data_IF_066430257930
#
_entry.id   IF_066430257930
#
_cell.length_a   1.000
_cell.length_b   1.000
_cell.length_c   1.000
_cell.angle_alpha   90.00
_cell.angle_beta   90.00
_cell.angle_gamma   90.00
#
_symmetry.space_group_name_H-M   'P 1'
#
loop_
_entity.id
_entity.type
_entity.pdbx_description
1 polymer ?
#
# COMPACT_ATOMS: atom_id res chain seq x y z
N UNK A 1 -7.17 -15.13 -19.41
CA UNK A 1 -6.00 -15.85 -18.82
C UNK A 1 -5.61 -14.68 -18.39
N UNK A 2 -5.30 -13.55 -18.51
CA UNK A 2 -4.51 -12.40 -17.95
C UNK A 2 -5.07 -12.11 -16.44
N UNK A 3 -6.42 -12.28 -15.82
CA UNK A 3 -6.67 -12.40 -14.53
C UNK A 3 -5.99 -13.92 -13.60
N UNK A 4 -5.94 -15.46 -14.16
CA UNK A 4 -5.74 -16.10 -13.36
C UNK A 4 -3.89 -15.84 -13.52
N UNK A 5 -3.11 -15.35 -14.35
CA UNK A 5 -1.84 -14.68 -13.94
C UNK A 5 -1.40 -13.23 -13.15
N UNK A 6 -2.75 -12.97 -13.23
CA UNK A 6 -2.11 -11.63 -12.04
C UNK A 6 -2.44 -12.48 -10.64
N UNK A 7 -3.42 -13.42 -10.23
CA UNK A 7 -3.84 -13.73 -9.18
C UNK A 7 -2.63 -14.71 -9.07
N UNK A 8 -2.30 -15.70 -9.59
CA UNK A 8 -0.32 -16.21 -9.57
C UNK A 8 0.53 -15.26 -9.01
N UNK A 9 0.63 -14.12 -9.87
CA UNK A 9 1.53 -13.29 -9.58
C UNK A 9 1.53 -12.44 -8.06
N UNK A 10 0.41 -12.07 -7.68
CA UNK A 10 -0.08 -11.78 -6.08
C UNK A 10 0.05 -12.62 -4.83
N UNK A 11 -0.09 -14.03 -5.46
CA UNK A 11 0.07 -15.06 -4.62
C UNK A 11 1.39 -15.24 -4.25
N UNK A 12 2.12 -15.38 -5.54
CA UNK A 12 3.61 -15.36 -5.34
C UNK A 12 4.67 -14.57 -4.69
N UNK A 13 3.84 -13.29 -4.71
CA UNK A 13 4.50 -11.74 -4.79
C UNK A 13 4.49 -11.74 -2.70
N UNK A 14 3.10 -12.22 -2.25
CA UNK A 14 2.53 -12.65 -0.93
C UNK A 14 3.57 -13.49 -0.34
N UNK A 15 3.79 -14.56 -0.89
CA UNK A 15 4.09 -16.00 -0.33
C UNK A 15 5.73 -15.63 -0.32
N UNK A 16 6.55 -14.39 -1.38
CA UNK A 16 7.84 -14.26 -1.44
C UNK A 16 8.20 -12.50 -0.01
N UNK A 17 6.66 -12.18 0.21
CA UNK A 17 6.90 -10.83 1.61
C UNK A 17 7.15 -11.78 3.07
N UNK A 18 6.78 -12.84 3.13
CA UNK A 18 6.97 -13.32 3.96
C UNK A 18 8.16 -14.29 4.70
N UNK A 19 9.38 -12.77 4.79
CA UNK A 19 10.61 -12.92 5.24
C UNK A 19 11.29 -14.24 4.30
N UNK A 20 11.30 -13.88 3.17
CA UNK A 20 11.93 -14.47 2.18
C UNK A 20 12.72 -13.59 1.47
N UNK A 21 12.08 -12.75 1.08
CA UNK A 21 13.03 -11.41 0.17
C UNK A 21 13.73 -10.54 1.57
N UNK A 22 14.73 -10.90 1.34
CA UNK A 22 16.02 -9.92 2.00
C UNK A 22 17.00 -8.45 1.00
N UNK A 23 16.81 -7.30 2.53
CA UNK A 23 17.89 -6.28 1.40
C UNK A 23 18.60 -6.65 0.87
N UNK A 24 19.48 -7.40 1.85
CA UNK A 24 21.21 -7.60 2.06
C UNK A 24 21.41 -8.91 1.33
N UNK A 25 20.58 -9.73 1.64
CA UNK A 25 21.07 -11.18 1.29
C UNK A 25 21.81 -11.35 -0.28
N UNK A 26 22.16 -12.47 -0.41
CA UNK A 26 22.87 -12.77 -1.72
C UNK A 26 21.15 -13.26 -2.56
N UNK A 27 21.55 -13.05 -3.74
CA UNK A 27 19.98 -13.38 -4.95
C UNK A 27 19.86 -14.60 -4.58
N UNK A 28 18.85 -14.83 -4.39
CA UNK A 28 18.08 -16.16 -4.35
C UNK A 28 17.25 -16.75 -5.91
N UNK A 29 17.30 -17.55 -6.21
CA UNK A 29 16.67 -18.24 -7.25
C UNK A 29 15.22 -17.88 -7.38
N UNK A 30 14.42 -18.05 -6.24
CA UNK A 30 12.79 -17.13 -6.72
C UNK A 30 12.65 -15.55 -6.87
N UNK A 31 14.01 -14.94 -5.99
CA UNK A 31 14.03 -13.49 -6.21
C UNK A 31 14.22 -13.61 -8.14
N UNK A 32 14.75 -14.30 -8.81
CA UNK A 32 14.59 -13.90 -10.14
C UNK A 32 13.55 -14.31 -10.72
N UNK A 33 12.83 -15.06 -10.14
CA UNK A 33 11.53 -15.43 -10.60
C UNK A 33 10.36 -14.00 -10.32
N UNK A 34 10.74 -13.17 -9.57
CA UNK A 34 10.20 -12.39 -8.56
C UNK A 34 10.60 -11.28 -9.63
N UNK A 35 11.61 -10.78 -9.89
CA UNK A 35 12.32 -9.65 -10.86
C UNK A 35 11.31 -9.99 -12.17
N UNK A 36 10.83 -11.26 -12.35
CA UNK A 36 10.88 -11.23 -14.13
C UNK A 36 9.28 -11.34 -13.93
N UNK A 37 8.14 -11.74 -13.34
CA UNK A 37 7.28 -11.48 -13.14
C UNK A 37 6.85 -9.74 -12.38
N UNK A 38 7.54 -9.16 -11.66
CA UNK A 38 7.38 -7.89 -11.63
C UNK A 38 8.13 -6.81 -12.88
N UNK A 39 8.57 -7.13 -13.70
CA UNK A 39 8.93 -6.69 -15.32
C UNK A 39 7.63 -7.16 -16.15
N UNK A 40 6.97 -8.11 -16.15
CA UNK A 40 5.93 -8.22 -16.89
C UNK A 40 4.64 -7.42 -16.49
N UNK A 41 4.58 -7.42 -15.45
CA UNK A 41 3.53 -6.46 -14.81
C UNK A 41 4.21 -4.82 -15.20
N UNK A 42 5.22 -4.72 -15.14
CA UNK A 42 5.13 -2.65 -15.77
C UNK A 42 5.46 -2.78 -17.11
N UNK A 43 5.42 -3.67 -17.74
CA UNK A 43 5.44 -4.12 -19.37
C UNK A 43 4.21 -3.75 -19.38
N UNK A 44 2.69 -4.38 -19.17
CA UNK A 44 1.62 -4.35 -19.39
C UNK A 44 1.00 -3.32 -19.03
N UNK A 45 1.45 -2.40 -17.66
CA UNK A 45 1.05 -1.27 -17.95
C UNK A 45 1.17 -0.03 -18.09
N UNK A 46 2.88 -0.15 -18.40
CA UNK A 46 3.36 0.87 -19.63
C UNK A 46 2.89 1.02 -21.08
N UNK A 47 2.20 -1.01 -21.35
CA UNK A 47 1.57 -1.08 -22.83
C UNK A 47 -0.05 -0.16 -22.43
N UNK A 48 -0.64 -0.54 -21.17
CA UNK A 48 -1.87 -0.17 -21.26
C UNK A 48 -1.86 1.32 -21.84
N UNK A 49 -1.04 1.96 -20.79
CA UNK A 49 -0.85 3.32 -20.87
C UNK A 49 -0.78 3.95 -22.18
N UNK A 50 -0.04 3.43 -22.85
CA UNK A 50 0.44 3.66 -24.44
C UNK A 50 -1.22 3.36 -24.87
N UNK A 51 -1.87 2.71 -24.50
CA UNK A 51 -3.21 2.30 -25.82
C UNK A 51 -3.89 3.35 -25.37
N UNK A 52 -4.56 4.00 -24.27
CA UNK A 52 -5.53 4.30 -23.41
C UNK A 52 -4.96 6.04 -23.91
N UNK A 53 -3.69 6.02 -23.84
CA UNK A 53 -3.01 7.65 -23.55
C UNK A 53 -2.96 7.68 -22.59
N UNK A 54 -1.76 8.75 -22.25
CA UNK A 54 -1.22 8.69 -20.77
C UNK A 54 -2.01 9.91 -19.99
N UNK A 55 -2.64 10.92 -20.68
CA UNK A 55 -3.69 11.43 -19.71
C UNK A 55 -5.18 10.87 -18.76
N UNK A 56 -5.62 10.09 -20.32
CA UNK A 56 -6.38 9.37 -19.79
C UNK A 56 -6.18 7.95 -19.28
N UNK A 57 -5.19 7.48 -19.30
CA UNK A 57 -4.49 6.69 -18.28
C UNK A 57 -5.15 6.91 -16.58
N UNK A 58 -4.38 7.98 -16.41
CA UNK A 58 -4.29 8.94 -15.03
C UNK A 58 -5.77 9.18 -14.31
N UNK A 59 -6.36 9.74 -15.13
CA UNK A 59 -7.74 10.11 -14.93
C UNK A 59 -8.54 9.22 -14.57
N UNK A 60 -8.31 7.40 -14.95
CA UNK A 60 -9.30 6.65 -14.53
C UNK A 60 -8.46 6.52 -13.09
N UNK A 61 -9.01 6.54 -11.91
CA UNK A 61 -8.63 6.31 -10.22
C UNK A 61 -8.56 4.92 -10.08
N UNK A 62 -8.57 4.07 -10.77
CA UNK A 62 -8.11 2.47 -10.92
C UNK A 62 -6.91 2.38 -11.72
N UNK A 63 -6.19 3.00 -12.49
CA UNK A 63 -5.01 2.76 -12.83
C UNK A 63 -3.79 3.73 -12.14
N UNK A 64 -4.31 4.37 -11.14
CA UNK A 64 -3.78 5.18 -10.39
C UNK A 64 -2.81 4.09 -8.86
N UNK A 65 -3.60 2.88 -8.77
CA UNK A 65 -3.72 2.05 -8.53
C UNK A 65 -2.33 1.00 -8.84
N UNK A 66 -2.53 0.79 -10.15
CA UNK A 66 -1.63 -0.15 -10.78
C UNK A 66 -0.30 0.85 -11.18
N UNK A 67 -0.47 1.66 -11.61
CA UNK A 67 0.83 2.59 -11.51
C UNK A 67 1.55 2.79 -10.20
N UNK A 68 1.21 3.47 -9.34
CA UNK A 68 1.48 2.94 -8.00
C UNK A 68 2.36 2.05 -7.27
N UNK A 69 1.92 0.67 -7.63
CA UNK A 69 2.49 -0.30 -7.74
C UNK A 69 3.46 -0.27 -8.62
N UNK A 70 4.13 0.25 -10.02
CA UNK A 70 4.73 0.16 -10.65
C UNK A 70 5.86 0.86 -9.79
N UNK A 71 5.29 2.13 -9.36
CA UNK A 71 6.73 2.99 -8.37
C UNK A 71 6.92 2.33 -7.59
N UNK A 72 6.28 1.47 -6.85
CA UNK A 72 6.82 0.73 -5.01
C UNK A 72 8.37 -0.37 -5.72
N UNK A 73 7.48 -0.86 -7.14
CA UNK A 73 8.73 -2.40 -7.82
C UNK A 73 9.75 -1.48 -7.60
N UNK A 74 9.78 -0.11 -8.44
CA UNK A 74 10.75 0.01 -8.73
C UNK A 74 11.61 0.85 -7.67
N UNK A 75 11.30 1.21 -6.81
CA UNK A 75 11.31 1.56 -5.16
C UNK A 75 12.32 0.36 -4.74
N UNK A 76 11.46 -0.73 -4.35
CA UNK A 76 12.00 -1.93 -3.88
C UNK A 76 13.31 -2.36 -4.85
N UNK A 77 13.42 -2.16 -6.10
CA UNK A 77 14.33 -2.77 -6.96
C UNK A 77 15.92 -1.91 -6.98
N UNK A 78 15.68 -0.55 -6.43
CA UNK A 78 16.56 0.62 -6.22
C UNK A 78 17.07 0.21 -4.63
N UNK A 79 16.29 0.05 -3.72
CA UNK A 79 16.69 -0.01 -2.57
C UNK A 79 17.35 -1.20 -2.29
N UNK A 80 16.73 -2.20 -3.10
CA UNK A 80 17.79 -3.62 -3.03
C UNK A 80 19.16 -3.36 -3.82
N UNK A 81 19.25 -2.95 -4.87
CA UNK A 81 20.50 -2.35 -5.34
C UNK A 81 21.51 -1.85 -4.34
N UNK A 82 20.90 -0.84 -4.07
CA UNK A 82 22.00 0.22 -3.08
C UNK A 82 22.23 -0.77 -1.96
N UNK A 83 21.16 -1.55 -1.39
CA UNK A 83 21.58 -1.80 0.01
C UNK A 83 22.56 -3.05 -0.22
N UNK A 84 23.16 -3.42 -1.93
CA UNK A 84 23.52 -4.81 -1.72
C UNK A 84 25.75 -4.18 -1.67
N UNK A 85 26.11 -5.13 -0.63
CA UNK A 85 27.52 -5.11 0.10
C UNK A 85 27.19 -4.13 1.04
N UNK A 86 26.47 -3.85 1.67
CA UNK A 86 26.97 -2.73 3.25
C UNK A 86 26.58 -3.37 4.56
N UNK A 87 27.90 -3.42 4.68
CA UNK A 87 28.30 -4.57 6.03
C UNK A 87 27.24 -4.38 7.17
N UNK A 88 26.71 -3.11 7.07
CA UNK A 88 25.83 -2.85 8.31
C UNK A 88 24.36 -3.24 7.96
N UNK A 89 23.66 -4.79 8.25
CA UNK A 89 21.85 -4.76 8.58
C UNK A 89 21.47 -4.07 9.15
N UNK A 90 21.54 -2.43 8.81
CA UNK A 90 20.95 -1.67 9.97
C UNK A 90 19.18 -1.73 9.51
N UNK A 91 18.89 -2.69 10.64
CA UNK A 91 17.55 -3.32 11.41
C UNK A 91 16.10 -2.37 10.64
N UNK A 92 16.44 -0.95 10.57
CA UNK A 92 16.02 0.68 9.90
C UNK A 92 15.76 -0.21 8.45
N UNK A 93 16.17 -0.51 7.55
CA UNK A 93 16.65 -0.32 6.49
C UNK A 93 15.96 -2.08 5.95
N UNK A 94 16.14 -3.30 6.87
CA UNK A 94 15.23 -4.16 6.52
C UNK A 94 13.87 -4.16 6.42
N UNK A 95 13.18 -3.23 7.77
CA UNK A 95 12.28 -2.99 8.21
C UNK A 95 11.55 -2.23 7.09
N UNK A 96 12.46 -1.07 6.55
CA UNK A 96 11.62 -0.43 5.56
C UNK A 96 11.62 -1.18 4.08
N UNK A 97 12.56 -1.91 3.75
CA UNK A 97 12.31 -3.05 2.87
C UNK A 97 11.02 -3.79 2.88
N UNK A 98 10.81 -4.24 4.38
CA UNK A 98 9.93 -5.34 4.63
C UNK A 98 8.32 -4.59 4.64
N UNK A 99 8.59 -3.15 4.54
CA UNK A 99 7.37 -2.06 4.50
C UNK A 99 7.42 -1.88 3.29
N UNK A 100 7.76 -1.98 2.17
CA UNK A 100 8.07 -1.49 0.41
C UNK A 100 7.09 -2.71 0.04
N UNK A 101 7.55 -4.00 0.57
CA UNK A 101 7.25 -5.32 -0.11
C UNK A 101 5.99 -5.62 0.58
N UNK A 102 5.67 -4.99 1.82
CA UNK A 102 4.44 -5.39 1.84
C UNK A 102 3.13 -4.74 1.63
N UNK A 103 3.53 -3.11 1.08
CA UNK A 103 3.08 -1.77 0.30
C UNK A 103 2.43 -2.93 -0.60
N UNK A 104 3.40 -3.62 -1.86
CA UNK A 104 3.68 -3.81 -3.14
C UNK A 104 2.16 -4.97 -2.83
N UNK A 105 2.26 -5.96 -2.01
CA UNK A 105 1.14 -6.78 -1.64
C UNK A 105 -0.22 -6.32 -1.74
N UNK A 106 -0.57 -5.13 -1.01
CA UNK A 106 -1.67 -4.81 -0.28
C UNK A 106 -2.07 -4.13 -2.22
N UNK A 107 -1.16 -3.41 -2.96
CA UNK A 107 -1.58 -2.55 -3.74
C UNK A 107 -2.19 -3.76 -5.13
N UNK A 108 -1.22 -5.01 -5.15
CA UNK A 108 -1.95 -5.84 -5.46
C UNK A 108 -3.36 -6.84 -5.61
N UNK A 109 -3.19 -7.30 -4.19
CA UNK A 109 -5.06 -7.21 -3.40
C UNK A 109 -5.70 -6.18 -3.89
N UNK A 110 -5.56 -5.35 -3.52
CA UNK A 110 -6.81 -4.13 -4.04
C UNK A 110 -6.82 -3.75 -6.02
N UNK A 111 -5.83 -4.07 -6.73
CA UNK A 111 -5.88 -4.23 -7.93
C UNK A 111 -6.90 -5.23 -8.64
N UNK A 112 -6.44 -6.85 -7.68
CA UNK A 112 -6.86 -7.86 -7.93
C UNK A 112 -8.77 -7.72 -7.66
N UNK A 113 -8.98 -6.80 -6.63
CA UNK A 113 -10.29 -6.70 -6.13
C UNK A 113 -11.17 -6.20 -7.27
N UNK A 114 -10.32 -4.86 -8.26
CA UNK A 114 -10.79 -4.87 -9.00
C UNK A 114 -11.30 -5.15 -10.73
N UNK A 115 -10.76 -6.23 -10.12
CA UNK A 115 -11.11 -6.92 -11.68
C UNK A 115 -12.13 -8.24 -10.94
N UNK A 116 -12.66 -8.64 -10.13
CA UNK A 116 -14.04 -9.18 -10.00
C UNK A 116 -15.36 -7.86 -9.64
N UNK A 117 -14.55 -6.47 -10.11
CA UNK A 117 -15.81 -5.69 -10.39
C UNK A 117 -17.00 -6.15 -11.41
N UNK A 118 -16.05 -6.86 -12.34
CA UNK A 118 -16.99 -7.87 -13.75
C UNK A 118 -18.38 -8.61 -12.92
N UNK A 119 -18.00 -9.14 -11.93
CA UNK A 119 -19.06 -10.00 -11.30
C UNK A 119 -19.93 -9.44 -11.17
N UNK A 120 -21.25 -9.52 -11.45
CA UNK A 120 -22.33 -8.13 -11.54
C UNK A 120 -22.65 -8.29 -9.66
N UNK A 121 -22.90 -8.78 -8.73
CA UNK A 121 -23.20 -8.64 -7.32
C UNK A 121 -21.50 -8.14 -6.58
N UNK A 122 -20.66 -8.37 -7.35
CA UNK A 122 -19.63 -8.11 -6.46
C UNK A 122 -19.54 -6.19 -6.96
N UNK A 123 -19.43 -5.78 -8.32
CA UNK A 123 -19.60 -4.92 -9.12
C UNK A 123 -20.26 -3.57 -8.37
N UNK A 124 -21.92 -4.13 -7.90
CA UNK A 124 -22.72 -3.36 -7.26
C UNK A 124 -22.07 -2.87 -6.31
N UNK A 125 -21.93 -3.72 -5.36
CA UNK A 125 -21.44 -3.56 -3.98
C UNK A 125 -20.15 -2.80 -3.80
N UNK A 126 -19.13 -2.65 -4.75
CA UNK A 126 -18.06 -1.74 -5.15
C UNK A 126 -18.01 -0.72 -5.63
N UNK A 127 -19.30 -0.32 -5.96
CA UNK A 127 -19.92 0.94 -6.71
C UNK A 127 -20.83 1.74 -5.38
N UNK A 128 -21.25 0.90 -4.79
CA UNK A 128 -21.68 1.30 -3.68
C UNK A 128 -20.63 2.02 -2.43
N UNK A 129 -19.55 1.08 -2.08
CA UNK A 129 -18.26 1.24 -1.43
C UNK A 129 -17.59 3.03 -2.11
N UNK A 130 -17.47 2.83 -3.02
CA UNK A 130 -16.88 3.85 -3.70
C UNK A 130 -17.63 5.28 -4.15
N UNK A 131 -18.99 5.35 -3.80
CA UNK A 131 -19.98 6.42 -3.31
C UNK A 131 -19.56 6.90 -1.66
N UNK A 132 -19.83 6.10 -0.82
CA UNK A 132 -19.23 6.03 0.33
C UNK A 132 -18.01 6.68 0.89
N UNK A 133 -17.23 6.16 -0.27
CA UNK A 133 -15.56 6.24 0.19
C UNK A 133 -15.17 7.62 0.37
N UNK A 134 -15.89 8.49 -0.50
CA UNK A 134 -15.50 10.18 -0.56
C UNK A 134 -16.25 10.71 1.07
N UNK A 135 -17.43 10.45 1.16
CA UNK A 135 -17.88 10.47 2.52
C UNK A 135 -16.46 10.59 3.69
N UNK A 136 -16.10 8.94 3.84
CA UNK A 136 -15.50 8.84 5.07
C UNK A 136 -14.47 9.19 4.58
N UNK A 137 -13.95 9.45 3.58
CA UNK A 137 -12.56 10.46 3.42
C UNK A 137 -12.89 11.89 3.82
N UNK A 138 -13.61 12.60 3.57
CA UNK A 138 -14.06 14.13 4.22
C UNK A 138 -14.31 13.90 5.37
N UNK A 139 -14.51 12.72 6.32
CA UNK A 139 -15.14 12.63 7.76
C UNK A 139 -13.69 12.32 8.60
N UNK A 140 -12.87 11.86 7.83
CA UNK A 140 -11.33 11.09 8.17
C UNK A 140 -10.26 12.50 8.28
N UNK A 141 -10.48 13.31 7.24
CA UNK A 141 -9.87 14.68 7.50
C UNK A 141 -10.16 15.63 8.23
N UNK A 142 -11.96 15.46 8.41
CA UNK A 142 -12.52 16.64 9.40
C UNK A 142 -12.47 16.34 11.17
N UNK A 143 -12.05 15.01 10.99
CA UNK A 143 -11.80 13.93 12.31
C UNK A 143 -10.46 14.27 12.65
N UNK A 144 -9.37 13.97 11.41
CA UNK A 144 -8.29 14.28 11.62
C UNK A 144 -7.30 15.96 12.53
N UNK A 145 -8.45 16.65 11.27
CA UNK A 145 -7.89 18.18 11.86
C UNK A 145 -8.58 19.17 13.13
N UNK A 146 -9.86 17.85 13.55
CA UNK A 146 -10.18 17.83 15.19
C UNK A 146 -8.78 17.40 15.74
N UNK A 147 -8.49 16.59 15.67
CA UNK A 147 -7.64 16.04 16.38
C UNK A 147 -6.29 16.79 16.94
N UNK A 148 -5.95 16.67 15.47
CA UNK A 148 -4.69 18.40 15.50
C UNK A 148 -4.96 19.14 16.01
N UNK A 149 -6.25 19.89 15.91
CA UNK A 149 -6.40 21.38 16.39
C UNK A 149 -6.90 20.56 18.10
N UNK A 150 -7.02 19.73 18.71
CA UNK A 150 -7.44 19.24 19.70
C UNK A 150 -5.56 18.87 20.78
N UNK A 151 -5.09 18.21 20.25
CA UNK A 151 -3.65 18.28 20.66
C UNK A 151 -2.72 19.28 20.49
N UNK A 152 -2.95 20.12 19.40
CA UNK A 152 -1.96 21.68 19.67
C UNK A 152 -2.97 22.83 20.91
N UNK A 153 -4.17 21.90 21.10
CA UNK A 153 -4.52 23.33 22.61
C UNK A 153 -4.16 22.52 23.87
N UNK A 154 -4.19 21.42 23.89
CA UNK A 154 -3.64 20.41 24.77
C UNK A 154 -1.81 21.19 25.21
N UNK A 155 -1.58 20.90 24.19
CA UNK A 155 -0.05 20.79 24.24
C UNK A 155 0.26 22.39 25.08
N UNK A 156 -0.58 23.77 24.13
CA UNK A 156 -0.46 25.10 24.49
C UNK A 156 -1.09 25.28 26.11
N UNK A 157 -1.96 24.72 26.69
CA UNK A 157 -1.82 24.53 27.81
C UNK A 157 -1.68 23.87 29.08
N UNK A 158 -0.06 23.32 28.52
CA UNK A 158 0.95 22.77 29.38
C UNK A 158 0.72 21.86 30.37
N UNK A 159 -0.83 21.00 30.25
CA UNK A 159 -1.19 19.55 30.63
C UNK A 159 -0.77 18.90 30.91
N UNK A 160 0.61 18.97 31.52
CA UNK A 160 1.63 17.65 31.49
C UNK A 160 1.04 16.39 32.88
N UNK A 161 0.22 17.35 33.57
CA UNK A 161 -0.45 16.87 34.95
C UNK A 161 -2.12 16.48 34.98
N UNK A 162 -2.36 16.62 33.62
CA UNK A 162 -4.58 16.07 33.30
C UNK A 162 -4.15 14.37 32.85
N UNK A 163 -3.41 13.77 32.71
CA UNK A 163 -3.52 12.58 31.42
C UNK A 163 -3.50 11.61 32.53
N UNK A 164 -3.38 11.49 33.80
CA UNK A 164 -4.57 10.66 34.50
C UNK A 164 -6.15 10.84 34.65
N UNK A 165 -6.11 12.39 34.86
CA UNK A 165 -7.69 12.87 35.03
C UNK A 165 -8.93 12.26 33.90
N UNK A 166 -8.01 12.72 32.59
CA UNK A 166 -8.77 12.10 31.15
C UNK A 166 -8.98 11.10 30.95
N UNK A 167 -8.03 10.12 31.38
CA UNK A 167 -7.97 8.42 30.98
C UNK A 167 -8.98 8.00 32.26
N UNK A 168 -9.34 8.45 33.33
CA UNK A 168 -10.31 8.18 34.35
C UNK A 168 -11.55 8.38 34.11
N UNK A 169 -11.69 10.08 33.01
CA UNK A 169 -13.00 9.63 32.68
C UNK A 169 -13.34 9.72 31.46
N UNK A 170 -12.33 9.10 30.46
CA UNK A 170 -12.78 7.88 29.18
C UNK A 170 -13.14 6.54 29.98
N UNK A 171 -12.21 6.22 31.26
CA UNK A 171 -12.62 4.88 31.84
C UNK A 171 -14.55 5.07 32.25
N UNK A 172 -14.79 6.07 32.58
CA UNK A 172 -16.12 6.29 33.34
C UNK A 172 -17.33 6.37 32.42
N UNK A 173 -17.31 6.67 31.19
CA UNK A 173 -18.23 6.45 30.29
C UNK A 173 -17.90 5.44 29.13
N UNK A 174 -17.11 4.45 29.51
CA UNK A 174 -17.43 2.66 29.00
C UNK A 174 -17.99 2.29 30.11
N UNK A 175 -18.61 2.62 30.90
CA UNK A 175 -19.37 1.82 31.51
C UNK A 175 -20.92 2.39 31.69
#
# INVERSE_FOLDING_TARGET
>A
MRVLLYIAFAAFVSWSAVGRLSATDPIRWFEIVYWVAAIGFLIDNVQSANRTGWASFFMSGWHHTDALGCVVIVAIALFRAASRGSDGSLIAGQVAFNGLVSAIVLILWVGLAQQFVLIPPVGTLMRTFSMHARSLVTLVVVASAFVLGFSTALVATGMKGAEHHIILGLMQLVW
#
